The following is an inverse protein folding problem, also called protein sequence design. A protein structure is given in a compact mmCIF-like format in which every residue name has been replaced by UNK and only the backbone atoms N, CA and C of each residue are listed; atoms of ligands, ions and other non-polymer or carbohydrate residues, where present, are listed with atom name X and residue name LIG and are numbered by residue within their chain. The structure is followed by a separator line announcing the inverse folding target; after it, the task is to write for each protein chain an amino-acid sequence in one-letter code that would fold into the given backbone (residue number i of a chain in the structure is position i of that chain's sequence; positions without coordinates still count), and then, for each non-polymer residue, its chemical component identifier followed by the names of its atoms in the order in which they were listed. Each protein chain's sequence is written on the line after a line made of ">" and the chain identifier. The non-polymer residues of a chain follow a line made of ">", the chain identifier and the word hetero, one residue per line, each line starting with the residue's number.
data_IF_329780079986
#
_entry.id   IF_329780079986
#
_cell.length_a   1.000
_cell.length_b   1.000
_cell.length_c   1.000
_cell.angle_alpha   90.00
_cell.angle_beta   90.00
_cell.angle_gamma   90.00
#
_symmetry.space_group_name_H-M   'P 1'
#
loop_
_entity.id
_entity.type
_entity.pdbx_description
1 polymer ?
#
# COMPACT_ATOMS: atom_id res chain seq x y z
N UNK A 1 11.51 -22.03 31.28
CA UNK A 1 10.77 -21.86 29.85
C UNK A 1 10.95 -20.75 29.06
N UNK A 2 11.95 -20.67 28.49
CA UNK A 2 11.94 -19.59 27.52
C UNK A 2 11.17 -19.71 25.91
N UNK A 3 9.91 -19.31 26.01
CA UNK A 3 9.00 -19.47 24.81
C UNK A 3 9.62 -19.03 23.85
N UNK A 4 10.08 -19.86 22.31
CA UNK A 4 10.73 -19.29 21.67
C UNK A 4 9.65 -18.41 20.81
N UNK A 5 10.37 -17.37 20.29
CA UNK A 5 9.38 -15.66 19.20
C UNK A 5 8.45 -16.30 18.32
N UNK A 6 8.76 -17.70 17.58
CA UNK A 6 8.52 -17.79 16.40
C UNK A 6 7.09 -18.43 17.14
N UNK A 7 7.32 -19.07 18.50
CA UNK A 7 5.70 -19.96 19.20
C UNK A 7 4.71 -19.02 19.35
N UNK A 8 5.42 -17.79 19.89
CA UNK A 8 4.62 -16.60 20.53
C UNK A 8 4.16 -15.94 19.17
N UNK A 9 4.75 -15.36 18.15
CA UNK A 9 4.36 -15.12 16.88
C UNK A 9 3.06 -15.93 16.27
N UNK A 10 3.08 -17.47 16.27
CA UNK A 10 2.01 -18.23 15.85
C UNK A 10 0.58 -18.14 17.19
N UNK A 11 0.83 -17.58 18.03
CA UNK A 11 -0.46 -17.60 18.92
C UNK A 11 -0.62 -16.15 19.09
N UNK A 12 -0.20 -15.45 18.43
CA UNK A 12 -0.55 -13.98 18.75
C UNK A 12 -1.00 -13.91 17.28
N UNK A 13 -0.65 -14.62 16.25
CA UNK A 13 -1.95 -14.64 14.72
C UNK A 13 -3.28 -15.62 15.12
N UNK A 14 -2.65 -16.68 15.46
CA UNK A 14 -4.29 -17.48 15.83
C UNK A 14 -5.25 -16.72 16.88
N UNK A 15 -4.71 -16.16 18.30
CA UNK A 15 -5.53 -15.06 18.73
C UNK A 15 -6.24 -14.29 17.84
N UNK A 16 -5.45 -13.32 17.11
CA UNK A 16 -6.28 -12.11 16.26
C UNK A 16 -6.90 -13.07 15.02
N UNK A 17 -7.02 -14.08 14.47
CA UNK A 17 -8.18 -14.58 13.58
C UNK A 17 -9.39 -14.97 14.32
N UNK A 18 -9.07 -15.10 15.91
CA UNK A 18 -10.22 -15.63 16.64
C UNK A 18 -10.79 -14.16 16.66
N UNK A 19 -10.51 -13.24 17.22
CA UNK A 19 -11.01 -12.46 17.41
C UNK A 19 -12.10 -11.92 16.15
N UNK A 20 -11.41 -11.58 15.13
CA UNK A 20 -11.71 -10.80 14.23
C UNK A 20 -13.36 -12.28 13.46
N UNK A 21 -13.05 -13.65 13.55
CA UNK A 21 -14.16 -14.37 13.41
C UNK A 21 -15.60 -14.00 14.62
N UNK A 22 -15.13 -13.55 15.91
CA UNK A 22 -16.43 -12.98 17.08
C UNK A 22 -17.00 -11.70 16.40
N UNK A 23 -15.80 -10.38 16.00
CA UNK A 23 -16.48 -9.42 15.45
C UNK A 23 -17.21 -9.76 14.52
N UNK A 24 -17.72 -10.57 13.62
CA UNK A 24 -17.75 -11.45 12.29
C UNK A 24 -17.32 -10.29 10.98
N UNK A 25 -16.11 -9.99 11.01
CA UNK A 25 -15.03 -9.54 10.36
C UNK A 25 -14.36 -10.70 9.39
N UNK A 26 -14.47 -10.63 8.15
CA UNK A 26 -13.44 -11.73 7.51
C UNK A 26 -12.27 -10.85 7.61
N UNK A 27 -11.10 -11.62 8.17
CA UNK A 27 -9.84 -11.40 7.90
C UNK A 27 -9.42 -11.70 6.67
N UNK A 28 -9.91 -11.16 5.73
CA UNK A 28 -8.78 -11.64 4.20
C UNK A 28 -7.19 -11.69 5.06
N UNK A 29 -6.54 -12.48 5.20
CA UNK A 29 -5.22 -12.13 5.42
C UNK A 29 -4.50 -12.41 3.96
N UNK A 30 -4.56 -11.12 3.34
CA UNK A 30 -4.34 -10.77 2.37
C UNK A 30 -3.20 -11.77 1.83
N UNK A 31 -3.20 -12.73 0.92
CA UNK A 31 -2.57 -13.41 -0.13
C UNK A 31 -1.79 -12.41 -0.56
N UNK A 32 -0.44 -12.78 -0.05
CA UNK A 32 0.69 -12.01 -0.73
C UNK A 32 0.66 -12.48 -1.83
N UNK A 33 0.13 -11.58 -3.25
CA UNK A 33 0.37 -12.05 -4.40
C UNK A 33 1.66 -11.73 -4.44
N UNK A 34 2.25 -12.85 -4.63
CA UNK A 34 3.78 -13.47 -5.44
C UNK A 34 3.34 -12.81 -6.77
N UNK A 35 3.09 -11.37 -7.04
CA UNK A 35 3.01 -10.83 -9.29
C UNK A 35 4.55 -10.32 -8.66
N UNK A 36 5.47 -11.56 -8.72
CA UNK A 36 7.35 -11.06 -9.47
C UNK A 36 7.28 -10.75 -10.79
N UNK A 37 7.37 -9.70 -11.48
CA UNK A 37 8.14 -9.97 -12.46
C UNK A 37 9.75 -8.94 -12.35
N UNK A 38 10.30 -9.73 -11.78
CA UNK A 38 12.02 -9.53 -11.93
C UNK A 38 12.32 -8.28 -10.83
N UNK A 39 11.82 -8.20 -9.62
CA UNK A 39 12.73 -7.42 -8.55
C UNK A 39 14.28 -7.07 -8.88
N UNK A 40 14.22 -6.39 -10.02
CA UNK A 40 15.61 -5.23 -9.57
C UNK A 40 15.43 -4.72 -8.41
N UNK A 41 16.12 -4.60 -7.20
CA UNK A 41 15.86 -3.82 -5.87
C UNK A 41 15.20 -3.01 -6.06
N UNK A 42 13.82 -3.12 -5.82
CA UNK A 42 13.26 -1.55 -5.77
C UNK A 42 13.59 -0.72 -4.32
N UNK A 43 14.05 0.53 -5.00
CA UNK A 43 14.24 1.07 -4.15
C UNK A 43 13.27 1.43 -3.35
N UNK A 44 13.49 1.40 -1.82
CA UNK A 44 12.21 1.19 -0.99
C UNK A 44 12.61 3.19 -0.16
N UNK A 45 13.30 3.48 -0.76
CA UNK A 45 13.50 4.94 -0.64
C UNK A 45 13.61 6.03 -1.15
N UNK A 46 13.15 7.23 -0.59
CA UNK A 46 12.40 8.47 -1.25
C UNK A 46 11.05 8.05 -1.39
N UNK A 47 10.23 9.39 -2.08
CA UNK A 47 9.02 9.03 -2.26
C UNK A 47 8.38 8.40 -3.49
N UNK A 48 8.80 7.54 -4.02
CA UNK A 48 8.37 6.51 -4.77
C UNK A 48 9.01 5.38 -4.11
N UNK A 49 9.70 5.32 -3.75
CA UNK A 49 9.96 3.73 -2.07
C UNK A 49 8.42 3.88 -1.00
N UNK A 50 8.58 5.14 -0.82
CA UNK A 50 6.83 5.38 0.04
C UNK A 50 5.85 4.89 -0.60
N UNK A 51 5.80 5.31 -1.88
CA UNK A 51 4.18 4.99 -2.87
C UNK A 51 4.32 3.54 -2.83
N UNK A 52 5.26 2.58 -2.92
CA UNK A 52 5.24 1.21 -3.55
C UNK A 52 4.99 0.36 -1.73
N UNK A 53 5.36 0.94 -0.93
CA UNK A 53 4.99 0.69 0.18
C UNK A 53 3.61 0.39 0.67
N UNK A 54 2.60 1.98 0.46
CA UNK A 54 1.43 1.56 0.37
C UNK A 54 0.35 1.27 -0.83
N UNK A 55 1.18 1.10 -2.09
CA UNK A 55 0.96 -0.09 -2.79
C UNK A 55 0.84 -1.97 -2.34
N UNK A 56 1.97 -1.57 -1.82
CA UNK A 56 1.98 -3.37 -1.06
C UNK A 56 1.16 -3.83 -0.11
N UNK A 57 0.44 -2.17 0.68
CA UNK A 57 -0.31 -2.18 1.50
C UNK A 57 -2.25 -2.33 1.33
N UNK A 58 -1.44 -2.37 -0.19
CA UNK A 58 -3.11 -2.28 -0.99
C UNK A 58 -4.24 -0.91 -0.39
N UNK A 59 -3.16 0.39 -0.71
CA UNK A 59 -3.91 1.90 -0.50
C UNK A 59 -4.77 2.01 -1.53
N UNK A 60 -3.87 1.44 -2.57
CA UNK A 60 -4.41 2.09 -4.14
C UNK A 60 -5.50 0.88 -4.58
N UNK A 61 -5.87 0.18 -3.84
CA UNK A 61 -7.31 -1.21 -3.95
C UNK A 61 -8.52 0.10 -4.89
N UNK A 62 -8.82 1.11 -3.87
CA UNK A 62 -9.72 2.36 -4.46
C UNK A 62 -8.73 3.10 -5.03
N UNK A 63 -9.59 4.18 -5.96
CA UNK A 63 -8.77 5.46 -6.64
C UNK A 63 -8.68 6.42 -5.64
N UNK A 64 -7.26 6.41 -5.42
CA UNK A 64 -7.33 7.96 -4.65
C UNK A 64 -6.56 9.31 -5.03
N UNK A 65 -6.79 10.45 -4.61
CA UNK A 65 -6.65 11.99 -5.06
C UNK A 65 -5.21 12.31 -4.40
N UNK A 66 -4.56 12.97 -5.18
CA UNK A 66 -3.32 13.36 -4.46
C UNK A 66 -2.81 13.81 -3.18
N UNK A 67 -3.83 14.56 -2.57
CA UNK A 67 -4.31 15.02 -1.15
C UNK A 67 -4.19 13.90 -0.50
N UNK A 68 -5.24 13.38 -0.88
CA UNK A 68 -5.23 11.98 0.50
C UNK A 68 -4.12 10.98 0.24
N UNK A 69 -3.71 11.05 -0.56
CA UNK A 69 -2.10 9.84 -0.70
C UNK A 69 -0.78 10.86 -0.14
N UNK A 70 -0.72 12.25 0.20
CA UNK A 70 -0.20 13.19 0.75
C UNK A 70 -0.34 13.02 2.47
N UNK A 71 -1.46 13.39 2.11
CA UNK A 71 -1.53 13.05 4.15
C UNK A 71 -1.61 11.57 4.50
N UNK A 72 -1.74 10.35 3.85
CA UNK A 72 -1.22 9.02 3.90
C UNK A 72 -0.30 8.62 3.97
N UNK A 73 0.95 9.45 3.10
CA UNK A 73 2.54 9.72 3.43
C UNK A 73 3.10 10.31 4.99
N UNK A 74 2.32 11.36 5.09
CA UNK A 74 2.59 12.07 6.29
C UNK A 74 2.37 11.34 7.45
N UNK A 75 0.87 10.85 7.71
CA UNK A 75 0.45 10.06 8.93
C UNK A 75 1.68 8.42 8.89
N UNK A 76 2.58 8.33 7.71
CA UNK A 76 3.47 7.54 8.08
C UNK A 76 4.98 7.73 8.45
N UNK A 77 4.97 8.95 9.02
CA UNK A 77 5.81 10.17 9.43
C UNK A 77 6.86 10.36 7.88
N UNK A 78 6.16 10.72 6.79
CA UNK A 78 7.07 10.66 5.00
C UNK A 78 6.71 12.20 4.58
N UNK A 79 7.50 13.47 5.23
CA UNK A 79 7.00 14.42 4.12
C UNK A 79 8.18 14.27 3.15
N UNK A 80 7.21 14.57 2.21
CA UNK A 80 7.57 14.77 0.64
C UNK A 80 7.02 16.60 0.01
N UNK A 81 7.63 17.35 -0.80
CA UNK A 81 7.23 18.02 -1.62
C UNK A 81 5.57 16.92 -2.27
N UNK A 82 4.93 17.84 -2.68
CA UNK A 82 3.86 17.75 -3.64
C UNK A 82 3.95 17.25 -4.88
N UNK A 83 5.40 17.92 -5.35
CA UNK A 83 6.48 17.37 -6.89
C UNK A 83 7.01 16.61 -6.57
N UNK A 84 7.46 15.91 -5.72
CA UNK A 84 8.33 15.22 -5.58
C UNK A 84 6.80 13.38 -5.13
N UNK A 85 6.09 13.70 -5.01
CA UNK A 85 4.96 12.83 -4.51
C UNK A 85 4.49 12.56 -6.31
N UNK A 86 4.19 13.35 -6.72
CA UNK A 86 3.38 13.64 -8.27
C UNK A 86 4.68 13.30 -8.71
N UNK A 87 5.68 13.19 -9.34
CA UNK A 87 6.69 12.70 -10.04
C UNK A 87 7.09 11.03 -9.61
N UNK A 88 6.99 10.72 -8.32
CA UNK A 88 6.49 9.25 -7.84
C UNK A 88 5.39 8.47 -8.30
N UNK A 89 4.35 9.08 -8.32
CA UNK A 89 3.13 8.69 -8.98
C UNK A 89 3.20 8.40 -10.51
N UNK A 90 3.55 9.72 -10.85
CA UNK A 90 4.23 9.46 -12.96
C UNK A 90 4.98 8.14 -12.88
N UNK A 91 5.90 8.37 -12.26
CA UNK A 91 7.28 6.79 -12.14
C UNK A 91 6.10 5.34 -12.16
N UNK A 92 5.18 5.30 -10.87
CA UNK A 92 4.47 4.20 -11.04
C UNK A 92 3.96 3.69 -11.96
N UNK A 93 3.05 4.65 -12.69
CA UNK A 93 2.40 4.86 -13.61
C UNK A 93 3.10 4.39 -15.01
N UNK A 94 4.58 5.44 -15.27
CA UNK A 94 5.05 4.55 -16.38
C UNK A 94 5.79 3.12 -16.07
N UNK A 95 6.13 2.80 -15.08
CA UNK A 95 5.76 1.36 -14.63
C UNK A 95 4.56 0.18 -14.87
N UNK A 96 3.92 0.84 -15.36
CA UNK A 96 2.82 -0.27 -14.85
C UNK A 96 1.58 -0.86 -14.19
N UNK A 97 2.76 0.14 -12.59
CA UNK A 97 2.00 -0.32 -11.48
C UNK A 97 0.96 0.10 -10.70
N UNK A 98 0.61 1.49 -11.26
CA UNK A 98 -1.02 2.54 -11.17
C UNK A 98 -1.02 2.47 -12.91
N UNK A 99 -2.43 2.83 -12.41
CA UNK A 99 -3.27 3.99 -13.55
C UNK A 99 -3.90 5.11 -13.04
N UNK A 100 -3.95 6.23 -13.84
CA UNK A 100 -4.28 7.59 -13.68
C UNK A 100 -5.87 7.90 -14.62
N UNK A 101 -6.77 8.33 -14.23
CA UNK A 101 -7.69 9.01 -14.34
C UNK A 101 -8.85 10.22 -13.63
N UNK A 102 -9.71 10.59 -15.00
CA UNK A 102 -10.45 11.55 -14.25
C UNK A 102 -11.97 10.92 -13.97
N UNK A 103 -13.20 11.31 -13.17
CA UNK A 103 -14.13 10.98 -13.13
C UNK A 103 -14.74 11.85 -14.29
N UNK A 104 -15.70 11.86 -15.11
CA UNK A 104 -16.13 12.54 -15.75
C UNK A 104 -16.74 14.52 -15.53
N UNK A 105 -15.94 14.80 -14.80
CA UNK A 105 -16.30 16.30 -14.17
C UNK A 105 -15.38 16.44 -13.07
N UNK A 106 -14.65 15.89 -12.62
CA UNK A 106 -13.79 15.93 -11.79
C UNK A 106 -12.17 16.58 -12.57
N UNK A 107 -11.84 17.91 -12.13
CA UNK A 107 -10.04 18.13 -12.55
C UNK A 107 -9.04 17.73 -11.91
N UNK A 108 -9.43 16.67 -10.51
CA UNK A 108 -7.90 16.10 -10.16
C UNK A 108 -8.21 14.45 -10.40
N UNK A 109 -7.14 14.42 -10.68
CA UNK A 109 -6.13 13.06 -11.40
C UNK A 109 -6.31 12.29 -10.15
N UNK A 110 -7.26 10.77 -10.23
CA UNK A 110 -7.34 9.68 -9.12
C UNK A 110 -6.31 8.66 -9.63
N UNK A 111 -5.53 7.97 -9.08
CA UNK A 111 -4.81 7.10 -8.88
C UNK A 111 -5.34 5.81 -8.20
N UNK A 112 -4.99 4.62 -9.25
CA UNK A 112 -5.52 3.29 -8.41
C UNK A 112 -4.44 1.91 -8.84
N UNK A 113 -4.52 0.87 -8.58
CA UNK A 113 -3.96 -0.16 -9.04
C UNK A 113 -4.34 -0.68 -10.60
N UNK A 114 -3.32 -0.58 -11.51
CA UNK A 114 -3.54 -1.08 -13.40
C UNK A 114 -3.99 -2.37 -12.68
N UNK A 115 -5.26 -2.50 -13.37
CA UNK A 115 -5.83 -3.96 -13.74
C UNK A 115 -5.22 -4.49 -14.95
#
# INVERSE_FOLDING_TARGET
>A
MEKDPKQIAENIIALVLELAKLAGEKIELGQKNHHNPKSSRSDTSGATGGLRILVGEGYFNDPKQLPEIIERLKQGGRHYSNATISMGLLNLVRERILTRFRDGGDKKWKYAIRK
#
